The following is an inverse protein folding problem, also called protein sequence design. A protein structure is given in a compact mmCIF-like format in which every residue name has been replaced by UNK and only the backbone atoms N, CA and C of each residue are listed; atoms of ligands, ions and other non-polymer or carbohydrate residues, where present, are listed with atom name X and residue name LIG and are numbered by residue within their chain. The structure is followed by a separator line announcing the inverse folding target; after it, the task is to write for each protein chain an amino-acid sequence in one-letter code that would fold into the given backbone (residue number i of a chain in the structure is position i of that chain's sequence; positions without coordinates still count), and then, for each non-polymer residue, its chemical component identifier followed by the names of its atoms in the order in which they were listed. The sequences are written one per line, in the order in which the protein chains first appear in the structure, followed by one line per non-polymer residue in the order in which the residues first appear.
data_IF_008096939580
#
_entry.id   IF_008096939580
#
_cell.length_a   1.000
_cell.length_b   1.000
_cell.length_c   1.000
_cell.angle_alpha   90.00
_cell.angle_beta   90.00
_cell.angle_gamma   90.00
#
_symmetry.space_group_name_H-M   'P 1'
#
loop_
_entity.id
_entity.type
_entity.pdbx_description
1 polymer ?
#
# COMPACT_ATOMS: atom_id res chain seq x y z
N UNK A 1 -16.13 13.12 21.47
CA UNK A 1 -15.37 12.59 20.20
C UNK A 1 -14.23 13.72 19.94
N UNK A 2 -13.01 13.01 19.92
CA UNK A 2 -12.02 13.57 18.87
C UNK A 2 -11.91 13.45 17.46
N UNK A 3 -12.39 15.11 17.00
CA UNK A 3 -12.24 15.06 16.05
C UNK A 3 -10.58 15.91 15.41
N UNK A 4 -10.98 15.84 13.98
CA UNK A 4 -9.64 16.71 13.54
C UNK A 4 -10.24 17.39 12.27
N UNK A 5 -9.61 18.52 11.66
CA UNK A 5 -9.69 18.75 10.36
C UNK A 5 -8.57 18.66 9.62
N UNK A 6 -8.69 18.49 8.81
CA UNK A 6 -7.08 18.90 7.62
C UNK A 6 -7.31 18.99 6.10
N UNK A 7 -6.58 19.91 5.64
CA UNK A 7 -6.81 20.71 4.07
C UNK A 7 -7.41 19.30 3.14
N UNK A 8 -6.74 18.29 3.18
CA UNK A 8 -6.87 17.15 2.01
C UNK A 8 -7.80 16.13 2.65
N UNK A 9 -7.92 16.07 3.78
CA UNK A 9 -8.76 14.44 4.40
C UNK A 9 -10.04 15.09 4.94
N UNK A 10 -10.63 16.04 4.85
CA UNK A 10 -11.41 17.12 5.93
C UNK A 10 -11.33 16.65 7.13
N UNK A 11 -12.78 16.85 7.78
CA UNK A 11 -13.24 16.30 8.63
C UNK A 11 -13.19 14.55 8.97
N UNK A 12 -11.68 14.07 9.92
CA UNK A 12 -11.47 13.24 10.78
C UNK A 12 -12.01 13.24 11.99
N UNK A 13 -12.49 11.82 12.01
CA UNK A 13 -13.41 10.87 13.59
C UNK A 13 -12.02 9.89 14.35
N UNK A 14 -11.68 10.88 15.43
CA UNK A 14 -10.84 9.73 15.93
C UNK A 14 -11.09 8.70 17.26
N UNK A 15 -12.82 8.98 17.13
CA UNK A 15 -13.49 7.96 17.94
C UNK A 15 -14.26 7.14 17.75
N UNK A 16 -12.87 6.28 17.54
CA UNK A 16 -13.19 4.72 17.35
C UNK A 16 -13.23 3.54 18.39
N UNK A 17 -13.87 2.57 18.20
CA UNK A 17 -14.53 1.24 19.36
C UNK A 17 -13.80 0.09 19.06
N UNK A 18 -13.44 0.11 17.39
CA UNK A 18 -12.39 -1.57 16.91
C UNK A 18 -10.76 -1.29 17.38
N UNK A 19 -10.10 -1.65 17.63
CA UNK A 19 -8.39 -2.01 17.39
C UNK A 19 -7.68 -1.33 16.84
N UNK A 20 -8.64 -1.29 15.53
CA UNK A 20 -7.97 -0.21 14.02
C UNK A 20 -9.47 -0.17 13.48
N UNK A 21 -9.65 1.36 12.94
CA UNK A 21 -10.59 1.91 11.93
C UNK A 21 -10.27 2.33 10.82
N UNK A 22 -10.80 2.54 10.00
CA UNK A 22 -11.30 3.30 8.47
C UNK A 22 -11.62 4.65 9.34
N UNK A 23 -10.75 5.78 8.78
CA UNK A 23 -11.87 7.39 9.26
C UNK A 23 -11.70 7.83 8.29
N UNK A 24 -11.31 7.51 6.89
CA UNK A 24 -11.03 7.81 5.80
C UNK A 24 -11.44 7.51 4.46
N UNK A 25 -11.53 7.18 3.25
CA UNK A 25 -11.52 6.40 1.88
C UNK A 25 -12.02 7.30 0.96
N UNK A 26 -11.01 6.94 0.18
CA UNK A 26 -11.50 7.37 -1.22
C UNK A 26 -10.79 6.71 -2.42
N UNK A 27 -11.57 6.80 -3.54
CA UNK A 27 -11.06 5.81 -4.45
C UNK A 27 -9.74 6.92 -5.08
N UNK A 28 -8.35 7.09 -5.96
CA UNK A 28 -7.92 7.59 -6.08
C UNK A 28 -7.21 7.18 -7.77
N UNK A 29 -7.43 7.11 -8.60
CA UNK A 29 -6.61 7.30 -10.09
C UNK A 29 -7.24 5.35 -10.03
N UNK A 30 -8.42 4.98 -9.69
CA UNK A 30 -9.16 3.29 -9.56
C UNK A 30 -8.04 2.30 -8.67
N UNK A 31 -7.57 3.12 -7.39
CA UNK A 31 -7.00 2.50 -6.48
C UNK A 31 -7.75 2.88 -4.99
N UNK A 32 -8.15 1.55 -4.55
CA UNK A 32 -8.73 2.32 -3.07
C UNK A 32 -7.32 2.60 -2.09
N UNK A 33 -8.15 3.60 -1.44
CA UNK A 33 -7.11 4.38 -0.71
C UNK A 33 -7.96 4.20 1.14
N UNK A 34 -7.21 3.70 1.53
CA UNK A 34 -7.84 4.49 3.28
C UNK A 34 -6.94 4.97 4.20
N UNK A 35 -7.32 5.57 5.21
CA UNK A 35 -6.59 6.12 6.35
C UNK A 35 -7.16 5.34 7.35
N UNK A 36 -6.75 4.53 7.71
CA UNK A 36 -6.41 3.98 8.76
C UNK A 36 -6.01 4.52 10.30
N UNK A 37 -6.52 4.16 11.61
CA UNK A 37 -6.50 4.38 12.97
C UNK A 37 -6.63 3.78 13.99
N UNK A 38 -5.45 3.34 14.58
CA UNK A 38 -5.26 2.99 15.73
C UNK A 38 -6.24 3.19 16.81
N UNK A 39 -6.48 2.66 17.74
CA UNK A 39 -7.49 2.99 19.20
C UNK A 39 -6.07 3.91 20.10
N UNK A 40 -5.59 3.49 20.04
CA UNK A 40 -3.95 3.51 20.68
C UNK A 40 -3.14 4.67 20.03
N UNK A 41 -3.36 5.00 18.34
CA UNK A 41 -2.38 5.87 18.12
C UNK A 41 -2.48 7.03 18.50
N UNK A 42 -1.48 7.81 18.30
CA UNK A 42 -1.62 9.29 18.73
C UNK A 42 -1.33 9.69 17.07
N UNK A 43 -2.24 10.83 16.32
CA UNK A 43 -1.68 11.68 14.97
C UNK A 43 -0.23 12.54 14.98
N UNK A 44 0.71 12.41 14.69
CA UNK A 44 1.74 12.42 14.76
C UNK A 44 1.67 14.28 14.13
N UNK A 45 2.42 14.95 14.28
CA UNK A 45 2.59 16.27 13.91
C UNK A 45 2.63 15.91 12.62
N UNK A 46 2.44 16.50 11.32
CA UNK A 46 2.67 16.65 9.94
C UNK A 46 2.26 15.20 9.57
N UNK A 47 2.02 14.27 9.78
CA UNK A 47 1.56 12.79 9.26
C UNK A 47 0.98 12.99 8.41
N UNK A 48 -0.21 13.99 8.16
CA UNK A 48 -1.78 14.31 7.39
C UNK A 48 -0.77 14.57 5.99
N UNK A 49 -0.15 15.58 6.69
CA UNK A 49 0.58 16.72 5.89
C UNK A 49 1.08 15.74 4.32
N UNK A 50 2.04 14.78 4.81
CA UNK A 50 3.39 13.89 4.64
C UNK A 50 2.13 12.59 3.60
N UNK A 51 0.87 12.08 4.61
CA UNK A 51 0.33 11.44 3.35
C UNK A 51 -0.21 12.25 2.44
N UNK A 52 -0.86 13.37 2.82
CA UNK A 52 -1.51 13.95 1.58
C UNK A 52 -0.33 14.62 0.18
N UNK A 53 0.82 14.75 0.50
CA UNK A 53 1.80 14.57 -0.24
C UNK A 53 2.12 13.41 -0.96
N UNK A 54 1.96 12.53 -0.27
CA UNK A 54 2.13 10.93 -1.03
C UNK A 54 1.29 10.75 -2.16
N UNK A 55 0.09 10.71 -1.88
CA UNK A 55 -0.86 10.80 -2.68
C UNK A 55 -1.30 11.54 -3.64
N UNK A 56 -0.56 12.55 -3.51
CA UNK A 56 -0.53 13.54 -4.64
C UNK A 56 0.83 13.84 -5.80
N UNK A 57 1.24 12.36 -4.98
CA UNK A 57 2.47 12.19 -5.75
C UNK A 57 2.70 10.36 -6.64
N UNK A 58 1.38 9.96 -6.01
CA UNK A 58 1.28 8.77 -6.15
C UNK A 58 1.98 7.99 -7.74
N UNK A 59 1.99 8.54 -8.57
CA UNK A 59 2.42 8.25 -9.89
C UNK A 59 4.21 7.79 -9.87
N UNK A 60 4.84 8.90 -9.03
CA UNK A 60 6.14 8.58 -9.07
C UNK A 60 6.22 7.87 -7.58
N UNK A 61 5.42 7.16 -7.06
CA UNK A 61 5.92 6.74 -6.05
C UNK A 61 5.62 5.13 -6.27
N UNK A 62 4.54 4.96 -7.12
CA UNK A 62 4.46 3.75 -8.29
C UNK A 62 5.55 3.34 -8.75
N UNK A 63 6.32 4.12 -9.44
CA UNK A 63 7.35 4.01 -10.03
C UNK A 63 8.47 4.14 -9.55
N UNK A 64 8.76 3.95 -8.29
CA UNK A 64 9.72 4.05 -7.45
C UNK A 64 9.41 2.20 -6.41
N UNK A 65 8.41 2.07 -6.18
CA UNK A 65 7.82 0.82 -6.00
C UNK A 65 8.04 0.00 -6.89
N UNK A 66 7.87 -0.24 -7.98
CA UNK A 66 7.65 -1.12 -9.15
C UNK A 66 9.71 -1.18 -9.22
N UNK A 67 10.48 -0.16 -9.28
CA UNK A 67 11.74 -0.06 -9.31
C UNK A 67 12.32 -1.58 -8.06
N UNK A 68 12.04 -0.99 -6.97
CA UNK A 68 12.41 -1.98 -5.67
C UNK A 68 11.72 -3.18 -6.15
N UNK A 69 10.44 -3.41 -6.35
CA UNK A 69 10.08 -5.04 -6.44
C UNK A 69 10.46 -5.79 -7.68
N UNK A 70 11.64 -5.13 -8.60
CA UNK A 70 11.90 -5.39 -10.06
C UNK A 70 12.73 -6.17 -8.78
N UNK A 71 13.94 -4.79 -8.47
CA UNK A 71 15.00 -5.86 -7.52
C UNK A 71 14.97 -6.66 -6.60
N UNK A 72 14.27 -6.98 -5.72
CA UNK A 72 13.37 -7.65 -4.55
C UNK A 72 13.26 -9.21 -5.70
N UNK A 73 12.38 -9.18 -6.44
CA UNK A 73 12.41 -10.29 -7.44
C UNK A 73 13.13 -10.84 -8.13
N UNK A 74 14.66 -9.91 -8.66
CA UNK A 74 15.60 -10.70 -8.46
C UNK A 74 16.42 -11.72 -7.90
N UNK A 75 16.17 -11.05 -6.59
CA UNK A 75 17.04 -11.85 -5.34
C UNK A 75 16.21 -13.39 -5.07
N UNK A 76 14.72 -12.95 -5.32
CA UNK A 76 13.67 -13.97 -5.37
C UNK A 76 12.77 -14.48 -6.37
N UNK A 77 12.52 -14.89 -7.03
CA UNK A 77 11.64 -15.24 -8.19
C UNK A 77 10.12 -16.00 -7.42
N UNK A 78 10.19 -16.51 -6.76
CA UNK A 78 9.40 -17.67 -5.94
C UNK A 78 8.00 -16.76 -6.11
N UNK A 79 7.46 -15.83 -5.90
CA UNK A 79 6.40 -15.25 -6.24
C UNK A 79 5.68 -15.22 -7.41
N UNK A 80 6.68 -15.02 -8.37
CA UNK A 80 6.37 -15.07 -9.82
C UNK A 80 5.88 -16.47 -10.28
N UNK A 81 7.36 -17.58 -9.57
CA UNK A 81 7.00 -19.00 -9.71
C UNK A 81 5.56 -19.27 -9.56
N UNK A 82 5.24 -19.38 -8.41
CA UNK A 82 4.13 -19.13 -7.96
C UNK A 82 2.69 -19.20 -8.27
N UNK A 83 2.83 -17.90 -9.25
CA UNK A 83 2.00 -17.45 -9.83
C UNK A 83 1.72 -18.33 -11.02
N UNK A 84 2.72 -18.82 -12.01
CA UNK A 84 2.71 -19.57 -13.26
C UNK A 84 2.24 -20.84 -12.84
N UNK A 85 3.20 -21.40 -12.03
CA UNK A 85 3.07 -22.74 -11.49
C UNK A 85 1.46 -23.24 -10.99
N UNK A 86 1.53 -22.46 -9.44
CA UNK A 86 1.12 -23.13 -8.62
C UNK A 86 -0.87 -22.52 -8.83
N UNK A 87 -0.94 -21.29 -8.74
CA UNK A 87 -1.83 -20.57 -9.25
C UNK A 87 -2.41 -21.06 -11.14
N UNK A 88 -1.63 -21.69 -11.78
CA UNK A 88 -1.47 -22.15 -13.27
C UNK A 88 -1.68 -21.30 -14.26
N UNK A 89 -1.16 -19.42 -13.66
CA UNK A 89 -1.42 -18.58 -15.09
C UNK A 89 0.02 -18.34 -15.81
N UNK A 90 0.15 -19.59 -16.80
CA UNK A 90 1.05 -19.90 -17.63
C UNK A 90 1.36 -19.13 -19.01
N UNK A 91 -0.03 -17.88 -18.45
CA UNK A 91 0.20 -17.18 -19.57
C UNK A 91 1.16 -15.93 -19.18
N UNK A 92 1.25 -15.61 -18.15
CA UNK A 92 2.05 -14.74 -17.73
C UNK A 92 3.94 -14.89 -17.58
N UNK A 93 4.17 -13.44 -17.93
CA UNK A 93 5.85 -13.37 -18.31
C UNK A 93 6.59 -14.03 -17.09
N UNK A 94 7.36 -14.25 -17.80
CA UNK A 94 8.51 -14.96 -16.84
C UNK A 94 9.73 -13.45 -16.87
N UNK A 95 9.44 -12.97 -17.51
CA UNK A 95 10.64 -12.06 -17.43
C UNK A 95 10.22 -10.90 -16.14
N UNK A 96 10.99 -10.62 -15.22
CA UNK A 96 10.53 -9.68 -13.91
C UNK A 96 10.01 -8.75 -14.67
N UNK A 97 10.58 -7.85 -15.22
CA UNK A 97 10.19 -6.55 -15.70
C UNK A 97 8.83 -6.27 -16.34
N UNK A 98 8.92 -7.42 -17.13
CA UNK A 98 7.62 -7.07 -18.02
C UNK A 98 5.95 -7.86 -16.63
N UNK A 99 6.81 -8.60 -15.84
CA UNK A 99 5.59 -9.12 -14.36
C UNK A 99 5.76 -8.41 -14.12
N UNK A 100 6.29 -7.28 -13.07
CA UNK A 100 5.70 -5.97 -12.15
C UNK A 100 5.43 -4.98 -13.27
N UNK A 101 5.40 -4.91 -14.97
CA UNK A 101 4.94 -3.94 -15.45
C UNK A 101 3.26 -4.10 -15.20
N UNK A 102 2.64 -5.41 -15.72
CA UNK A 102 1.49 -5.80 -15.24
C UNK A 102 0.74 -6.33 -14.26
N UNK A 103 1.63 -5.82 -12.99
CA UNK A 103 1.02 -5.73 -11.44
C UNK A 103 0.15 -4.72 -11.57
N UNK A 104 -0.57 -4.61 -10.85
CA UNK A 104 -1.59 -3.52 -10.42
C UNK A 104 -1.82 -3.38 -9.01
N UNK A 105 -1.88 -1.47 -8.49
CA UNK A 105 -2.07 -1.36 -7.39
C UNK A 105 -3.62 -1.68 -6.57
N UNK A 106 -3.88 -2.43 -6.31
CA UNK A 106 -4.84 -2.64 -5.58
C UNK A 106 -5.08 -1.74 -4.10
N UNK A 107 -4.61 -1.28 -4.02
CA UNK A 107 -4.61 -0.48 -2.29
C UNK A 107 -3.69 0.14 -1.81
N UNK A 108 -4.17 1.39 -0.95
CA UNK A 108 -2.94 2.40 -0.53
C UNK A 108 -3.72 2.60 0.76
N UNK A 109 -2.84 1.91 1.68
CA UNK A 109 -3.55 2.20 3.15
C UNK A 109 -2.11 3.08 4.19
N UNK A 110 -3.09 4.27 4.48
CA UNK A 110 -2.38 5.23 5.65
C UNK A 110 -2.52 4.49 6.82
N UNK A 111 -1.37 3.89 7.53
CA UNK A 111 -1.49 3.47 8.85
C UNK A 111 -1.19 5.33 9.78
N UNK A 112 -2.13 5.38 10.45
CA UNK A 112 -1.50 5.82 12.14
C UNK A 112 -1.77 5.02 13.31
N UNK A 113 -1.18 4.21 13.29
CA UNK A 113 -0.67 2.98 14.07
C UNK A 113 0.33 3.47 15.34
N UNK A 114 0.01 2.56 16.65
CA UNK A 114 0.49 2.65 17.35
C UNK A 114 2.23 2.73 17.91
N UNK A 115 2.33 2.26 16.55
CA UNK A 115 4.01 1.58 16.94
C UNK A 115 4.70 2.53 16.10
N UNK A 116 4.45 2.53 14.46
CA UNK A 116 5.50 3.54 13.81
C UNK A 116 4.02 3.57 12.61
N UNK A 117 3.65 5.02 12.21
CA UNK A 117 2.90 5.27 11.13
C UNK A 117 3.66 4.77 9.99
N UNK A 118 2.61 4.32 8.93
CA UNK A 118 3.45 3.73 7.64
C UNK A 118 2.23 4.13 6.37
N UNK A 119 3.23 4.05 5.67
CA UNK A 119 2.06 3.64 4.31
C UNK A 119 2.29 2.44 3.59
N UNK A 120 1.01 1.52 3.00
CA UNK A 120 1.34 -0.07 2.64
C UNK A 120 0.48 0.20 1.03
N UNK A 121 1.28 -0.25 0.02
CA UNK A 121 0.88 -0.01 -1.38
C UNK A 121 0.78 -1.64 -1.99
N UNK A 122 -0.11 -2.05 -2.43
CA UNK A 122 -0.35 -3.18 -2.53
C UNK A 122 -0.53 -4.00 -3.72
N UNK A 123 0.51 -4.09 -4.18
CA UNK A 123 0.70 -4.50 -5.82
C UNK A 123 0.30 -6.12 -5.63
N UNK A 124 -0.93 -6.27 -7.27
CA UNK A 124 -1.05 -7.69 -6.94
C UNK A 124 -1.06 -8.19 -8.70
N UNK A 125 -0.89 -9.37 -9.01
CA UNK A 125 -1.04 -9.94 -10.30
C UNK A 125 -2.12 -10.64 -10.65
N UNK A 126 -2.93 -10.15 -11.83
CA UNK A 126 -4.06 -10.92 -11.92
C UNK A 126 -4.94 -10.90 -10.75
N UNK A 127 -5.61 -9.75 -10.13
CA UNK A 127 -6.11 -10.02 -8.92
C UNK A 127 -7.60 -10.45 -8.69
N UNK A 128 -8.29 -10.87 -9.93
CA UNK A 128 -9.42 -12.09 -10.05
C UNK A 128 -8.86 -13.38 -10.44
N UNK A 129 -7.33 -13.52 -9.84
CA UNK A 129 -7.19 -14.87 -9.93
C UNK A 129 -6.96 -15.60 -8.99
N UNK A 130 -6.13 -14.77 -8.22
CA UNK A 130 -5.54 -14.68 -7.09
C UNK A 130 -4.92 -13.49 -5.66
N UNK A 131 -5.64 -13.70 -4.34
CA UNK A 131 -5.18 -13.19 -3.58
C UNK A 131 -3.77 -12.67 -2.91
N UNK A 132 -2.91 -13.35 -3.85
CA UNK A 132 -1.52 -12.88 -3.09
C UNK A 132 -0.74 -12.06 -3.40
N UNK A 133 -0.50 -11.03 -2.64
CA UNK A 133 0.25 -9.45 -2.56
C UNK A 133 1.38 -9.25 -2.26
N UNK A 134 1.97 -8.55 -2.96
CA UNK A 134 3.78 -7.42 -2.83
C UNK A 134 3.38 -6.58 -2.00
N UNK A 135 2.97 -6.19 -0.78
CA UNK A 135 2.97 -5.11 -0.23
C UNK A 135 4.00 -4.14 0.14
N UNK A 136 3.97 -3.42 -0.57
CA UNK A 136 5.63 -2.22 -0.25
C UNK A 136 5.03 -1.17 0.54
N UNK A 137 6.22 -1.44 1.40
CA UNK A 137 5.44 -0.48 2.88
C UNK A 137 6.66 0.79 2.64
N UNK A 138 6.47 1.78 2.98
CA UNK A 138 6.78 3.57 3.43
C UNK A 138 7.05 3.88 4.78
N UNK A 139 8.09 4.26 5.37
CA UNK A 139 7.78 4.55 6.53
C UNK A 139 7.44 6.37 6.68
N UNK A 140 7.66 6.90 8.02
CA UNK A 140 7.00 8.51 8.13
C UNK A 140 8.61 9.63 7.26
N UNK A 141 8.97 8.89 6.50
CA UNK A 141 10.03 9.60 5.58
C UNK A 141 9.50 9.51 3.82
N UNK A 142 8.39 8.69 3.84
CA UNK A 142 7.87 8.13 2.32
C UNK A 142 9.01 7.36 1.64
N UNK A 143 9.94 7.13 2.35
CA UNK A 143 11.08 5.75 1.58
C UNK A 143 10.45 4.33 1.92
N UNK A 144 10.59 3.69 0.73
CA UNK A 144 10.54 2.25 1.02
C UNK A 144 11.27 1.60 2.22
N UNK A 145 10.57 0.85 3.11
CA UNK A 145 11.37 0.06 4.36
C UNK A 145 11.05 -1.50 4.26
N UNK A 146 10.10 -1.84 3.76
CA UNK A 146 10.30 -3.63 3.38
C UNK A 146 9.38 -3.50 2.26
N UNK A 147 9.36 -4.76 1.45
CA UNK A 147 8.17 -5.90 0.68
C UNK A 147 8.10 -6.67 1.73
N UNK A 148 6.85 -6.97 1.68
CA UNK A 148 6.03 -8.45 2.11
C UNK A 148 5.20 -9.24 1.40
N UNK A 149 5.57 -10.18 1.52
CA UNK A 149 4.21 -11.15 0.61
C UNK A 149 2.99 -11.79 1.44
N UNK A 150 2.03 -11.11 1.56
CA UNK A 150 1.20 -11.07 2.04
C UNK A 150 0.14 -12.13 1.53
N UNK A 151 -1.34 -12.76 1.87
CA UNK A 151 -2.47 -13.60 1.35
C UNK A 151 -3.36 -13.27 1.91
#
# INVERSE_FOLDING_TARGET
MKKMEHQYFGQLNLAITDDAEVIWEKEIQGIDTCLWFDKNGEVPAGILDLYAQFLENIDDKIKEARKTLIAYLKDDSYYIDFHIEECGLEDLPSDITEFVSKMTVTNVDLWIDSEQPHIAMDFMIAPDESDEILCVKFGEDAKIISIDWES
#
